data_IF_017441946184
#
_entry.id   IF_017441946184
#
_cell.length_a   1.000
_cell.length_b   1.000
_cell.length_c   1.000
_cell.angle_alpha   90.00
_cell.angle_beta   90.00
_cell.angle_gamma   90.00
#
_symmetry.space_group_name_H-M   'P 1'
#
loop_
_entity.id
_entity.type
_entity.pdbx_description
1 polymer ?
#
# COMPACT_ATOMS: atom_id res chain seq x y z
N UNK A 1 7.50 -1.35 12.15
CA UNK A 1 6.13 -1.71 11.84
C UNK A 1 5.70 -1.07 10.64
N UNK A 2 5.52 -0.06 10.23
CA UNK A 2 4.71 0.88 9.49
C UNK A 2 5.45 0.25 7.69
N UNK A 3 6.51 -0.31 7.69
CA UNK A 3 7.06 -0.32 6.71
C UNK A 3 6.82 -2.01 6.58
N UNK A 4 6.67 -3.15 7.32
CA UNK A 4 6.10 -4.08 7.08
C UNK A 4 5.19 -4.02 6.78
N UNK A 5 4.07 -3.45 7.15
CA UNK A 5 2.61 -3.23 6.55
C UNK A 5 2.25 -3.21 5.02
N UNK A 6 3.29 -1.97 4.77
CA UNK A 6 3.51 -0.93 3.18
C UNK A 6 3.70 -2.77 2.76
N UNK A 7 4.92 -3.74 3.29
CA UNK A 7 5.50 -4.11 2.37
C UNK A 7 4.49 -5.71 1.82
N UNK A 8 3.99 -6.27 3.26
CA UNK A 8 2.97 -7.04 3.23
C UNK A 8 1.68 -6.69 2.23
N UNK A 9 0.88 -5.52 2.53
CA UNK A 9 -0.55 -5.05 2.14
C UNK A 9 -0.44 -4.90 0.39
N UNK A 10 0.98 -3.74 -0.11
CA UNK A 10 1.19 -4.08 -1.37
C UNK A 10 1.45 -5.68 -2.31
N UNK A 11 1.99 -6.52 -1.32
CA UNK A 11 1.89 -7.56 -2.25
C UNK A 11 0.80 -8.59 -1.94
N UNK A 12 -0.03 -8.60 -0.84
CA UNK A 12 -1.09 -9.04 -1.19
C UNK A 12 -2.48 -8.16 -2.06
N UNK A 13 -2.23 -7.36 -1.98
CA UNK A 13 -3.44 -6.09 -2.74
C UNK A 13 -2.53 -6.59 -3.98
N UNK A 14 -1.50 -7.05 -4.64
CA UNK A 14 -1.39 -7.40 -6.20
C UNK A 14 -1.55 -8.58 -6.30
N UNK A 15 -1.54 -9.61 -5.88
CA UNK A 15 -1.50 -10.89 -5.82
C UNK A 15 -3.35 -11.14 -5.54
N UNK A 16 -3.79 -10.99 -4.42
CA UNK A 16 -5.14 -11.73 -3.99
C UNK A 16 -6.35 -10.74 -4.17
N UNK A 17 -5.88 -9.33 -4.54
CA UNK A 17 -7.44 -8.22 -4.94
C UNK A 17 -6.59 -8.01 -6.57
N UNK A 18 -5.91 -7.63 -6.76
CA UNK A 18 -5.41 -7.49 -8.39
C UNK A 18 -5.31 -8.12 -9.26
N UNK A 19 -4.85 -9.14 -9.39
CA UNK A 19 -4.30 -9.96 -10.19
C UNK A 19 -5.05 -10.73 -10.86
N UNK A 20 -6.14 -10.68 -10.33
CA UNK A 20 -7.18 -11.82 -11.50
C UNK A 20 -8.04 -10.54 -12.09
N UNK A 21 -8.10 -9.37 -12.62
CA UNK A 21 -8.12 -8.42 -13.48
C UNK A 21 -7.28 -8.55 -14.50
N UNK A 22 -6.05 -9.02 -14.59
CA UNK A 22 -4.82 -9.13 -15.25
C UNK A 22 -5.01 -10.64 -15.98
N UNK A 23 -4.90 -11.43 -14.79
CA UNK A 23 -4.65 -12.76 -15.52
C UNK A 23 -5.85 -14.05 -15.37
N UNK A 24 -5.64 -14.85 -16.56
CA UNK A 24 -7.19 -15.80 -16.74
C UNK A 24 -6.45 -17.11 -16.22
N UNK A 25 -6.90 -17.66 -15.25
CA UNK A 25 -6.88 -18.59 -14.45
C UNK A 25 -7.05 -19.87 -14.95
N UNK A 26 -8.20 -20.14 -16.22
CA UNK A 26 -8.65 -21.02 -16.99
C UNK A 26 -7.48 -20.79 -17.80
N UNK A 27 -6.63 -19.97 -18.33
CA UNK A 27 -6.12 -19.96 -20.08
C UNK A 27 -4.57 -20.82 -18.87
N UNK A 28 -4.10 -20.71 -17.92
CA UNK A 28 -2.69 -20.98 -17.54
C UNK A 28 -2.75 -22.84 -17.61
N UNK A 29 -4.20 -23.59 -17.90
CA UNK A 29 -3.70 -24.69 -18.04
C UNK A 29 -3.72 -25.29 -19.37
N UNK A 30 -3.73 -24.44 -20.40
CA UNK A 30 -3.24 -24.52 -21.79
C UNK A 30 -1.89 -24.32 -21.60
N UNK A 31 -0.71 -24.05 -20.63
CA UNK A 31 0.37 -23.68 -20.79
C UNK A 31 1.01 -24.40 -20.97
N UNK A 32 2.40 -24.40 -21.42
CA UNK A 32 3.92 -25.49 -21.30
C UNK A 32 3.97 -25.28 -20.15
N UNK A 33 4.79 -26.02 -19.79
CA UNK A 33 5.53 -25.89 -18.01
C UNK A 33 6.44 -25.50 -18.15
N UNK A 34 7.44 -26.13 -19.35
CA UNK A 34 8.59 -26.11 -20.06
C UNK A 34 9.26 -24.48 -20.46
N UNK A 35 7.96 -24.27 -21.18
CA UNK A 35 8.24 -22.35 -21.91
C UNK A 35 8.14 -21.61 -19.94
N UNK A 36 6.71 -21.67 -19.46
CA UNK A 36 6.48 -21.05 -18.61
C UNK A 36 7.65 -20.90 -17.32
N UNK A 37 8.65 -22.72 -16.98
CA UNK A 37 9.77 -22.12 -16.81
C UNK A 37 10.84 -21.52 -17.22
N UNK A 38 11.30 -21.52 -18.63
CA UNK A 38 11.82 -20.34 -19.22
C UNK A 38 11.53 -19.09 -18.70
N UNK A 39 10.63 -18.72 -19.18
CA UNK A 39 10.30 -17.60 -19.30
C UNK A 39 10.45 -16.74 -17.46
N UNK A 40 9.70 -17.71 -16.23
CA UNK A 40 10.23 -17.26 -15.00
C UNK A 40 11.74 -17.02 -14.80
N UNK A 41 12.78 -17.85 -15.34
CA UNK A 41 14.15 -17.98 -15.40
C UNK A 41 14.87 -16.55 -15.75
N UNK A 42 14.21 -16.54 -17.38
CA UNK A 42 15.03 -15.17 -18.04
C UNK A 42 14.48 -13.96 -17.30
N UNK A 43 12.81 -13.89 -16.88
CA UNK A 43 12.39 -12.71 -15.72
C UNK A 43 12.95 -11.96 -14.47
N UNK A 44 13.66 -13.45 -13.64
CA UNK A 44 13.78 -12.74 -12.39
C UNK A 44 15.25 -14.48 -11.88
N UNK A 45 15.91 -13.89 -10.45
CA UNK A 45 16.73 -14.79 -10.24
C UNK A 45 15.77 -16.24 -8.94
N UNK A 46 14.73 -16.02 -9.12
CA UNK A 46 13.40 -16.88 -7.93
C UNK A 46 14.26 -18.33 -8.52
N UNK A 47 14.04 -19.22 -6.97
CA UNK A 47 14.64 -20.22 -7.37
C UNK A 47 13.35 -21.16 -7.66
N UNK A 48 12.05 -21.22 -7.31
CA UNK A 48 10.64 -21.66 -7.73
C UNK A 48 10.36 -21.81 -8.91
N UNK A 49 11.68 -21.85 -9.73
CA UNK A 49 11.01 -22.12 -11.45
C UNK A 49 11.01 -23.27 -11.81
N UNK A 50 11.41 -24.58 -11.68
CA UNK A 50 11.65 -25.43 -12.07
C UNK A 50 10.67 -26.11 -13.25
N UNK A 51 10.23 -26.62 -14.54
CA UNK A 51 9.30 -27.07 -15.36
C UNK A 51 8.27 -28.01 -14.75
N UNK A 52 8.75 -29.01 -13.74
CA UNK A 52 8.52 -29.58 -12.60
C UNK A 52 7.48 -28.96 -11.66
N UNK A 53 7.66 -28.09 -11.11
CA UNK A 53 7.02 -27.47 -10.24
C UNK A 53 5.89 -26.79 -10.87
N UNK A 54 5.94 -25.79 -11.95
CA UNK A 54 4.85 -25.51 -12.98
C UNK A 54 4.06 -26.54 -13.30
N UNK A 55 4.07 -28.14 -13.82
CA UNK A 55 3.75 -28.94 -14.16
C UNK A 55 2.65 -29.49 -12.99
N UNK A 56 3.15 -29.23 -11.94
CA UNK A 56 2.67 -30.05 -10.49
C UNK A 56 1.47 -29.13 -10.40
N UNK A 57 1.31 -27.95 -10.42
CA UNK A 57 1.01 -26.73 -10.51
C UNK A 57 -0.14 -26.81 -11.05
N UNK A 58 -0.09 -26.78 -12.20
CA UNK A 58 -0.90 -26.89 -13.46
C UNK A 58 -1.96 -28.09 -13.29
N UNK A 59 -1.56 -29.09 -12.63
CA UNK A 59 -2.37 -30.29 -12.67
C UNK A 59 -2.82 -30.30 -11.57
N UNK A 60 -2.29 -29.53 -10.46
CA UNK A 60 -3.58 -29.16 -8.94
C UNK A 60 -4.20 -28.28 -9.39
N UNK A 61 -3.95 -27.20 -9.98
CA UNK A 61 -5.30 -26.27 -10.71
C UNK A 61 -6.42 -26.59 -11.74
N UNK A 62 -5.86 -27.69 -12.51
CA UNK A 62 -7.07 -28.38 -13.64
C UNK A 62 -7.72 -29.40 -12.35
N UNK A 63 -7.59 -30.39 -11.93
CA UNK A 63 -8.16 -30.83 -10.68
C UNK A 63 -8.98 -29.94 -9.90
N UNK A 64 -9.17 -29.22 -9.49
CA UNK A 64 -9.75 -28.23 -8.90
C UNK A 64 -10.64 -27.84 -9.70
N UNK A 65 -10.38 -27.01 -10.91
CA UNK A 65 -11.14 -26.18 -11.98
C UNK A 65 -12.28 -28.00 -12.17
N UNK A 66 -11.66 -29.09 -12.51
CA UNK A 66 -12.37 -30.14 -12.90
C UNK A 66 -13.53 -30.75 -11.65
N UNK A 67 -13.14 -30.24 -10.61
CA UNK A 67 -14.12 -30.70 -9.41
C UNK A 67 -15.74 -30.18 -9.50
N UNK A 68 -15.50 -28.94 -10.23
CA UNK A 68 -17.00 -28.12 -10.46
C UNK A 68 -16.98 -27.43 -9.18
N UNK A 69 -15.96 -27.24 -8.37
CA UNK A 69 -16.04 -26.46 -7.17
C UNK A 69 -14.78 -25.69 -7.53
N UNK A 70 -15.37 -24.44 -7.86
CA UNK A 70 -14.16 -23.17 -8.58
C UNK A 70 -14.33 -22.36 -7.03
N UNK A 71 -15.25 -22.73 -6.22
CA UNK A 71 -14.25 -21.30 -5.46
C UNK A 71 -14.26 -19.92 -4.98
N UNK A 72 -13.39 -19.20 -5.07
CA UNK A 72 -12.90 -18.16 -5.74
C UNK A 72 -12.74 -17.82 -7.16
N UNK A 73 -12.73 -18.45 -7.62
CA UNK A 73 -12.53 -18.60 -9.30
C UNK A 73 -13.88 -18.47 -9.54
N UNK A 74 -15.13 -19.11 -9.22
CA UNK A 74 -16.17 -19.14 -9.47
C UNK A 74 -17.21 -17.69 -10.39
N UNK A 75 -17.25 -17.98 -11.68
CA UNK A 75 -18.05 -17.04 -11.98
C UNK A 75 -16.96 -15.90 -12.50
N UNK A 76 -15.93 -16.00 -12.49
CA UNK A 76 -14.61 -15.12 -13.26
C UNK A 76 -14.76 -14.78 -14.32
N UNK A 77 -14.08 -13.48 -14.41
CA UNK A 77 -14.15 -12.86 -16.59
C UNK A 77 -13.53 -14.02 -17.27
N UNK A 78 -13.17 -15.38 -17.11
CA UNK A 78 -12.31 -15.58 -17.91
C UNK A 78 -12.55 -16.18 -19.28
N UNK A 79 -11.67 -16.29 -20.14
CA UNK A 79 -11.65 -15.46 -21.57
C UNK A 79 -12.12 -14.64 -21.84
N UNK A 80 -12.31 -13.25 -21.31
CA UNK A 80 -12.85 -11.88 -21.39
C UNK A 80 -11.66 -11.13 -22.34
N UNK A 81 -12.05 -10.73 -23.75
CA UNK A 81 -10.99 -10.30 -25.20
C UNK A 81 -10.29 -9.11 -24.02
N UNK A 82 -10.37 -8.69 -22.74
CA UNK A 82 -9.29 -7.91 -22.08
C UNK A 82 -8.34 -9.02 -21.56
N UNK A 83 -8.03 -10.05 -21.44
CA UNK A 83 -7.20 -10.98 -21.08
C UNK A 83 -6.35 -11.01 -21.90
N UNK A 84 -5.21 -10.50 -21.75
CA UNK A 84 -4.01 -10.28 -22.96
C UNK A 84 -2.55 -11.39 -22.82
N UNK A 85 -2.53 -12.01 -21.31
CA UNK A 85 -1.16 -12.83 -20.84
C UNK A 85 -1.66 -14.35 -21.97
N UNK A 86 -0.42 -14.51 -22.69
CA UNK A 86 0.08 -15.88 -22.76
C UNK A 86 -0.47 -17.04 -21.75
N UNK A 87 -0.65 -18.02 -22.15
CA UNK A 87 -1.12 -19.31 -21.24
C UNK A 87 0.29 -19.22 -20.20
N UNK A 88 1.71 -19.36 -20.72
CA UNK A 88 2.91 -19.17 -19.98
C UNK A 88 2.80 -18.39 -18.49
N UNK A 89 2.59 -16.86 -19.19
CA UNK A 89 2.44 -16.05 -18.05
C UNK A 89 1.61 -15.67 -17.32
N UNK A 90 0.45 -16.86 -17.54
CA UNK A 90 -1.10 -16.82 -16.86
C UNK A 90 -0.22 -18.06 -15.48
N UNK A 91 0.11 -19.09 -15.93
CA UNK A 91 0.50 -20.10 -15.06
C UNK A 91 1.46 -19.76 -14.16
N UNK A 92 2.87 -19.09 -14.58
CA UNK A 92 3.65 -18.11 -13.48
C UNK A 92 3.11 -17.03 -12.45
N UNK A 93 1.96 -16.18 -13.28
CA UNK A 93 1.36 -15.59 -12.38
C UNK A 93 0.26 -16.13 -11.23
N UNK A 94 0.02 -17.64 -11.59
CA UNK A 94 -0.90 -18.13 -10.54
C UNK A 94 -0.25 -19.27 -9.60
N UNK A 95 1.19 -19.37 -10.03
CA UNK A 95 1.99 -19.56 -9.40
C UNK A 95 2.67 -18.46 -7.97
N UNK A 96 3.28 -17.39 -8.30
CA UNK A 96 3.35 -16.35 -7.97
C UNK A 96 2.01 -16.34 -6.50
N UNK A 97 0.71 -16.23 -7.18
CA UNK A 97 -0.20 -15.73 -6.63
C UNK A 97 -0.12 -16.37 -5.24
N UNK A 98 -0.31 -18.07 -5.30
CA UNK A 98 -0.14 -19.02 -4.49
C UNK A 98 0.86 -18.85 -3.65
N UNK A 99 2.27 -18.43 -4.24
CA UNK A 99 3.37 -18.49 -3.25
C UNK A 99 3.45 -17.30 -1.97
N UNK A 100 2.59 -15.86 -2.74
CA UNK A 100 2.23 -14.77 -2.21
C UNK A 100 1.06 -14.99 -1.03
N UNK A 101 0.56 -16.03 -0.98
CA UNK A 101 -0.47 -16.35 -0.10
C UNK A 101 0.37 -17.35 0.89
N UNK A 102 1.02 -18.23 0.44
CA UNK A 102 1.21 -18.59 1.79
C UNK A 102 2.54 -17.81 2.37
N UNK A 103 3.54 -17.46 1.69
CA UNK A 103 5.13 -16.26 2.23
C UNK A 103 3.96 -14.66 2.98
N UNK A 104 2.64 -14.53 2.69
CA UNK A 104 2.56 -12.80 3.26
C UNK A 104 2.45 -12.96 4.81
N UNK A 105 1.87 -13.99 5.40
CA UNK A 105 1.66 -14.82 6.58
C UNK A 105 3.22 -14.59 7.75
N UNK A 106 4.51 -14.65 6.78
CA UNK A 106 5.66 -14.57 7.23
C UNK A 106 5.82 -12.87 7.68
N UNK A 107 5.94 -12.10 6.85
CA UNK A 107 5.80 -10.50 6.89
C UNK A 107 5.41 -10.18 8.03
N UNK A 108 4.29 -10.74 8.54
CA UNK A 108 3.48 -9.87 9.60
C UNK A 108 3.83 -10.53 10.85
N UNK A 109 4.84 -11.72 11.34
CA UNK A 109 6.08 -12.22 12.37
C UNK A 109 6.26 -10.81 12.83
N UNK A 110 7.07 -10.18 12.12
CA UNK A 110 7.43 -8.55 12.54
C UNK A 110 6.55 -8.13 13.50
N UNK A 111 5.50 -7.49 13.58
CA UNK A 111 4.46 -7.20 14.14
C UNK A 111 4.02 -7.96 14.96
N UNK A 112 4.20 -9.11 14.84
CA UNK A 112 4.07 -10.46 16.11
C UNK A 112 4.89 -10.28 17.22
N UNK A 113 6.38 -9.98 16.82
CA UNK A 113 7.53 -9.65 17.88
C UNK A 113 7.42 -8.38 18.92
N UNK A 114 7.05 -7.42 17.78
CA UNK A 114 6.85 -6.03 18.44
C UNK A 114 5.64 -5.47 18.94
N UNK A 115 4.21 -5.67 18.70
CA UNK A 115 3.23 -5.62 18.87
C UNK A 115 2.30 -6.86 18.92
N UNK A 116 2.70 -8.05 19.39
CA UNK A 116 2.08 -9.40 19.79
C UNK A 116 1.41 -10.05 19.31
N UNK A 117 0.77 -9.19 18.10
CA UNK A 117 -0.12 -9.88 16.82
C UNK A 117 -0.22 -9.07 15.88
N UNK A 118 -0.64 -10.11 14.64
CA UNK A 118 -1.26 -9.35 13.88
C UNK A 118 -2.35 -10.25 13.18
N UNK A 119 -3.57 -10.01 12.85
CA UNK A 119 -3.85 -8.64 12.62
C UNK A 119 -3.80 -7.99 14.09
N UNK A 120 -3.97 -6.20 14.02
CA UNK A 120 -4.22 -5.12 15.09
C UNK A 120 -3.28 -5.51 16.37
N UNK A 121 -2.02 -5.28 15.90
CA UNK A 121 -0.95 -5.22 16.69
C UNK A 121 -0.79 -4.07 17.84
N UNK A 122 -0.48 -4.27 18.96
CA UNK A 122 -0.24 -3.11 20.42
C UNK A 122 0.35 -1.95 20.14
N UNK A 123 0.38 -0.90 20.30
CA UNK A 123 1.03 0.35 20.61
C UNK A 123 1.03 0.91 21.88
N UNK A 124 1.74 1.72 21.90
CA UNK A 124 1.61 2.73 23.26
C UNK A 124 1.79 4.33 23.03
N UNK A 125 1.02 4.51 23.67
CA UNK A 125 1.34 6.69 23.88
C UNK A 125 2.74 6.88 24.62
N UNK A 126 3.92 7.10 23.76
CA UNK A 126 5.01 7.63 24.67
C UNK A 126 6.36 6.26 24.29
N UNK A 127 5.94 5.56 23.65
CA UNK A 127 7.02 4.71 23.05
C UNK A 127 6.00 3.23 21.97
N UNK A 128 6.64 1.99 22.98
CA UNK A 128 6.64 1.14 22.23
C UNK A 128 6.33 -0.01 23.87
N UNK A 129 5.44 -0.68 23.35
CA UNK A 129 5.08 -1.88 25.07
C UNK A 129 6.26 -2.88 24.75
N UNK A 130 6.89 -3.03 23.83
CA UNK A 130 7.85 -4.29 23.81
C UNK A 130 9.42 -3.90 24.45
N UNK A 131 9.39 -3.97 25.46
CA UNK A 131 10.81 -3.34 26.25
C UNK A 131 11.89 -4.14 25.87
N UNK A 132 13.20 -4.35 25.76
CA UNK A 132 14.70 -4.50 25.34
C UNK A 132 15.51 -4.78 26.64
N UNK A 133 15.46 -6.36 26.04
CA UNK A 133 17.03 -6.73 27.18
C UNK A 133 17.58 -7.75 26.51
N UNK A 134 18.61 -7.85 26.13
CA UNK A 134 19.50 -8.71 24.89
C UNK A 134 20.55 -9.45 25.80
N UNK A 135 21.37 -8.75 27.31
CA UNK A 135 21.80 -9.62 27.92
C UNK A 135 22.05 -9.75 29.24
N UNK A 136 20.91 -9.24 30.02
CA UNK A 136 20.79 -9.00 31.42
C UNK A 136 19.80 -10.34 31.98
N UNK A 137 19.81 -10.39 32.88
CA UNK A 137 18.74 -12.09 33.70
C UNK A 137 17.46 -11.26 32.93
N UNK A 138 16.66 -11.99 33.22
CA UNK A 138 15.01 -11.77 32.44
C UNK A 138 15.20 -11.40 31.00
N UNK A 139 16.18 -11.64 30.35
CA UNK A 139 15.66 -11.13 28.56
C UNK A 139 15.08 -12.38 28.23
N UNK A 140 14.44 -13.78 28.50
CA UNK A 140 13.73 -14.55 27.88
C UNK A 140 12.16 -13.42 28.29
N UNK A 141 11.72 -12.93 29.02
CA UNK A 141 10.59 -12.36 29.65
C UNK A 141 10.60 -10.50 28.29
N UNK A 142 11.64 -10.43 27.31
CA UNK A 142 11.66 -9.39 26.62
C UNK A 142 12.04 -9.42 24.98
N UNK A 143 12.23 -8.42 24.73
CA UNK A 143 12.82 -8.34 23.06
C UNK A 143 14.35 -8.37 23.30
N UNK A 144 14.82 -9.87 22.78
CA UNK A 144 15.92 -10.40 23.05
C UNK A 144 16.84 -10.64 21.63
N UNK A 145 17.86 -11.20 21.91
CA UNK A 145 18.66 -11.28 20.67
C UNK A 145 18.37 -11.90 19.59
N UNK A 146 17.76 -13.47 19.92
CA UNK A 146 16.72 -13.82 19.14
C UNK A 146 15.54 -13.64 18.67
N UNK A 147 14.99 -12.43 19.45
CA UNK A 147 13.53 -12.13 18.96
C UNK A 147 14.09 -11.42 17.57
N UNK A 148 15.33 -10.30 17.72
CA UNK A 148 15.59 -9.83 16.55
C UNK A 148 16.40 -10.63 15.55
N UNK A 149 16.88 -11.56 15.65
CA UNK A 149 16.99 -12.62 14.75
C UNK A 149 16.33 -12.86 13.84
N UNK A 150 15.14 -13.30 14.72
CA UNK A 150 13.81 -13.89 13.95
C UNK A 150 13.30 -12.53 12.86
N UNK A 151 13.69 -11.35 13.09
CA UNK A 151 13.28 -10.22 12.71
C UNK A 151 13.98 -9.88 11.37
N UNK A 152 15.04 -10.08 11.72
CA UNK A 152 16.33 -10.02 10.95
C UNK A 152 16.32 -10.79 9.39
N UNK A 153 15.41 -12.13 9.66
CA UNK A 153 15.31 -13.03 8.80
C UNK A 153 14.27 -12.92 8.08
N UNK A 154 13.15 -12.46 8.60
CA UNK A 154 11.85 -12.13 7.69
C UNK A 154 12.00 -10.76 6.92
N UNK A 155 12.72 -9.79 7.31
CA UNK A 155 13.31 -8.32 6.62
C UNK A 155 13.54 -9.43 5.58
N UNK A 156 14.63 -9.64 5.17
CA UNK A 156 15.50 -10.44 3.91
C UNK A 156 14.60 -11.13 3.23
N UNK A 157 13.74 -12.05 3.87
CA UNK A 157 12.94 -12.95 2.93
C UNK A 157 11.88 -11.99 2.45
N UNK A 158 11.60 -11.01 3.44
CA UNK A 158 10.48 -10.05 2.41
C UNK A 158 10.61 -9.24 0.93
N UNK A 159 11.97 -8.49 1.24
CA UNK A 159 12.85 -7.87 0.21
C UNK A 159 13.27 -9.21 -0.47
N UNK A 160 13.66 -9.82 -0.52
CA UNK A 160 13.66 -11.03 -1.80
C UNK A 160 12.62 -11.45 -2.74
N UNK A 161 11.52 -11.52 -1.90
CA UNK A 161 10.30 -11.75 -2.79
C UNK A 161 9.64 -10.54 -3.35
N UNK A 162 9.82 -9.47 -2.31
CA UNK A 162 9.33 -8.44 -3.20
C UNK A 162 9.82 -8.04 -4.94
N UNK A 163 11.28 -8.12 -4.76
CA UNK A 163 12.78 -7.53 -5.34
C UNK A 163 12.54 -9.12 -6.54
N UNK A 164 12.41 -10.41 -6.15
CA UNK A 164 12.62 -11.49 -7.21
C UNK A 164 11.54 -11.81 -7.80
N UNK A 165 9.97 -11.64 -7.00
CA UNK A 165 8.93 -11.91 -7.34
C UNK A 165 7.69 -10.79 -7.94
N UNK A 166 7.59 -10.05 -6.76
CA UNK A 166 6.62 -8.95 -7.18
C UNK A 166 6.71 -8.32 -8.14
N UNK A 167 8.13 -7.39 -7.87
CA UNK A 167 7.96 -6.41 -8.94
C UNK A 167 8.41 -6.95 -10.43
N UNK A 168 9.19 -7.97 -10.82
CA UNK A 168 9.52 -8.56 -11.94
C UNK A 168 7.96 -8.96 -12.80
N UNK A 169 7.44 -10.11 -11.80
CA UNK A 169 5.71 -10.28 -12.53
C UNK A 169 4.74 -8.74 -13.18
N UNK A 170 5.23 -7.43 -12.02
CA UNK A 170 4.12 -6.31 -12.63
C UNK A 170 4.62 -5.89 -13.95
N UNK A 171 6.31 -6.11 -13.96
CA UNK A 171 6.59 -5.54 -15.16
C UNK A 171 6.88 -6.47 -16.27
N UNK A 172 6.83 -8.20 -15.94
CA UNK A 172 5.94 -8.71 -17.07
C UNK A 172 4.59 -8.79 -17.48
N UNK A 173 3.32 -8.45 -16.56
CA UNK A 173 2.31 -8.08 -16.59
C UNK A 173 1.94 -6.69 -17.95
N UNK A 174 2.64 -5.66 -16.96
CA UNK A 174 2.55 -4.54 -17.74
C UNK A 174 3.60 -4.45 -19.13
N UNK A 175 3.94 -5.11 -19.49
CA UNK A 175 4.72 -5.56 -21.32
C UNK A 175 3.46 -5.90 -22.02
N UNK A 176 2.42 -6.41 -21.86
CA UNK A 176 1.59 -6.84 -22.18
C UNK A 176 0.24 -6.19 -22.11
N UNK A 177 0.08 -4.83 -21.24
CA UNK A 177 -0.87 -4.11 -20.93
C UNK A 177 -0.61 -2.88 -21.28
N UNK A 178 0.45 -2.85 -22.11
CA UNK A 178 0.85 -1.18 -22.61
C UNK A 178 0.09 -0.24 -22.42
N UNK A 179 -1.09 -0.76 -23.32
CA UNK A 179 -2.09 0.38 -23.61
C UNK A 179 -2.84 0.88 -22.41
N UNK A 180 -2.86 0.07 -21.21
CA UNK A 180 -3.68 0.71 -20.02
C UNK A 180 -2.44 1.86 -19.15
N UNK A 181 -1.46 2.28 -19.34
CA UNK A 181 -0.96 3.51 -19.75
C UNK A 181 -1.59 4.32 -20.01
N UNK A 182 -2.54 4.62 -20.95
CA UNK A 182 -3.08 5.42 -21.28
C UNK A 182 -4.49 5.26 -20.31
N UNK A 183 -5.07 4.72 -19.62
CA UNK A 183 -6.60 4.82 -18.83
C UNK A 183 -6.48 4.45 -17.55
N UNK A 184 -7.49 5.34 -16.67
CA UNK A 184 -7.14 6.01 -15.38
C UNK A 184 -6.77 6.56 -14.95
N UNK A 185 -5.87 7.53 -15.74
CA UNK A 185 -5.29 8.42 -14.80
C UNK A 185 -6.12 9.42 -13.56
N UNK A 186 -7.02 9.83 -14.72
CA UNK A 186 -7.75 10.68 -13.36
C UNK A 186 -7.12 12.17 -13.02
N UNK A 187 -7.12 12.13 -11.74
CA UNK A 187 -6.25 13.23 -10.88
C UNK A 187 -4.95 13.18 -11.18
N UNK A 188 -4.48 12.21 -11.32
CA UNK A 188 -2.90 11.49 -11.07
C UNK A 188 -1.64 12.45 -12.28
N UNK A 189 -2.35 12.95 -13.02
CA UNK A 189 -1.86 13.83 -13.94
C UNK A 189 -2.21 15.15 -13.43
N UNK A 190 -2.74 15.62 -12.50
CA UNK A 190 -3.12 17.10 -12.23
C UNK A 190 -2.71 17.78 -10.77
N UNK A 191 -3.48 16.66 -9.64
CA UNK A 191 -3.51 17.08 -8.27
C UNK A 191 -3.14 15.48 -7.61
N UNK A 192 -2.01 16.07 -6.79
CA UNK A 192 -1.46 14.70 -5.78
C UNK A 192 -1.72 15.35 -5.08
N UNK A 193 -1.52 14.51 -3.13
CA UNK A 193 -1.36 14.68 -1.76
C UNK A 193 -0.37 13.86 -1.27
N UNK A 194 0.74 14.04 -0.59
CA UNK A 194 1.65 13.38 0.53
C UNK A 194 1.35 13.69 1.46
N UNK A 195 1.27 13.25 2.46
CA UNK A 195 1.85 13.54 4.43
C UNK A 195 3.43 13.40 4.49
N UNK A 196 3.79 12.47 3.97
CA UNK A 196 5.28 12.22 4.31
C UNK A 196 4.88 10.64 5.40
N UNK A 197 6.03 10.55 5.39
CA UNK A 197 6.27 9.23 6.65
C UNK A 197 7.87 9.04 6.83
N UNK A 198 8.19 8.18 7.37
CA UNK A 198 9.37 7.50 7.98
C UNK A 198 10.26 8.81 8.65
N UNK A 199 10.04 8.96 9.69
CA UNK A 199 11.04 10.11 10.21
C UNK A 199 12.22 9.47 11.05
N UNK A 200 13.45 10.08 10.03
CA UNK A 200 14.78 9.13 10.29
C UNK A 200 14.94 9.36 11.63
N UNK A 201 15.20 10.42 12.36
CA UNK A 201 15.23 10.47 13.52
C UNK A 201 13.96 11.05 14.47
N UNK A 202 13.77 10.64 15.86
CA UNK A 202 13.06 10.73 16.28
C UNK A 202 11.89 11.91 16.95
N UNK A 203 10.84 11.93 16.80
CA UNK A 203 10.01 13.37 17.37
C UNK A 203 10.25 14.56 16.38
N UNK A 204 11.31 14.24 15.11
CA UNK A 204 10.99 15.42 14.16
C UNK A 204 10.02 14.97 12.95
N UNK A 205 8.92 15.48 12.82
CA UNK A 205 7.71 14.99 11.62
C UNK A 205 8.09 16.34 11.05
N UNK A 206 9.45 16.89 10.41
CA UNK A 206 9.84 18.08 9.07
C UNK A 206 9.58 16.99 7.81
N UNK A 207 9.66 17.43 6.93
CA UNK A 207 9.68 17.10 5.44
C UNK A 207 11.25 16.47 5.01
N UNK A 208 12.01 17.42 5.82
CA UNK A 208 13.54 16.68 5.91
C UNK A 208 14.04 15.74 6.31
N UNK A 209 13.00 15.37 7.50
CA UNK A 209 13.80 14.05 8.30
C UNK A 209 12.57 12.86 8.09
N UNK A 210 11.51 13.07 6.83
CA UNK A 210 10.68 12.26 6.49
C UNK A 210 11.30 11.47 5.20
N UNK A 211 11.71 10.41 5.26
CA UNK A 211 12.33 9.30 3.93
C UNK A 211 11.43 9.65 3.03
N UNK A 212 9.90 9.20 3.54
CA UNK A 212 8.79 9.40 2.15
C UNK A 212 8.39 10.55 2.34
N UNK A 213 8.23 10.98 0.49
CA UNK A 213 7.94 12.46 0.20
C UNK A 213 6.85 12.93 0.71
N UNK A 214 6.44 14.20 0.91
CA UNK A 214 5.78 15.28 1.56
C UNK A 214 5.20 16.21 0.48
N UNK A 215 4.57 16.50 0.40
CA UNK A 215 4.03 17.89 -1.11
C UNK A 215 2.52 17.85 -1.10
N UNK A 216 2.27 19.08 -1.82
CA UNK A 216 1.31 18.76 -2.83
C UNK A 216 1.36 19.31 -4.17
N UNK A 217 0.68 18.92 -5.08
CA UNK A 217 0.95 19.67 -6.53
C UNK A 217 -0.57 19.75 -7.11
N UNK A 218 -0.94 20.88 -7.80
CA UNK A 218 -2.16 21.28 -8.45
C UNK A 218 -1.94 21.52 -9.84
N UNK A 219 -3.37 21.19 -10.32
CA UNK A 219 -3.15 21.65 -12.06
C UNK A 219 -2.11 21.18 -12.77
N UNK A 220 -1.19 19.85 -12.75
CA UNK A 220 -0.18 19.28 -13.26
C UNK A 220 0.75 20.30 -13.31
N UNK A 221 1.18 21.40 -12.35
CA UNK A 221 2.47 22.10 -12.03
C UNK A 221 3.37 21.33 -10.85
N UNK A 222 4.01 20.24 -11.47
CA UNK A 222 5.50 19.37 -11.08
C UNK A 222 6.47 20.18 -10.70
N UNK A 223 6.42 21.41 -11.40
CA UNK A 223 7.32 22.69 -10.78
C UNK A 223 7.50 22.93 -9.94
N UNK A 224 6.06 22.60 -9.37
CA UNK A 224 5.82 23.81 -7.90
C UNK A 224 5.00 23.06 -7.03
N UNK A 225 6.11 22.23 -6.05
CA UNK A 225 5.23 20.92 -4.97
C UNK A 225 5.18 22.73 -3.85
N UNK A 226 3.91 22.07 -3.54
CA UNK A 226 3.73 23.03 -2.31
C UNK A 226 3.82 21.95 -1.13
N UNK A 227 4.23 22.95 -0.16
CA UNK A 227 4.07 22.40 1.09
C UNK A 227 2.60 22.31 1.87
N UNK A 228 2.74 20.90 2.89
CA UNK A 228 1.39 20.97 3.45
C UNK A 228 0.79 20.92 4.86
N UNK A 229 0.29 22.03 5.51
CA UNK A 229 0.16 22.03 6.67
C UNK A 229 -1.10 21.71 7.21
N UNK A 230 -1.24 20.54 8.10
CA UNK A 230 -1.88 19.92 8.76
C UNK A 230 -2.88 20.80 9.91
N UNK A 231 -2.34 21.73 10.24
CA UNK A 231 -3.13 22.83 11.59
C UNK A 231 -3.93 24.12 10.70
N UNK A 232 -3.82 24.62 9.33
CA UNK A 232 -3.48 25.19 8.76
C UNK A 232 -5.74 25.11 8.56
N UNK A 233 -6.23 25.98 9.01
CA UNK A 233 -8.01 25.28 8.73
C UNK A 233 -8.57 25.68 7.15
N UNK A 234 -7.58 26.25 6.28
CA UNK A 234 -8.64 26.75 5.00
C UNK A 234 -7.43 25.71 4.18
N UNK A 235 -6.76 24.70 4.81
CA UNK A 235 -5.91 23.31 3.85
C UNK A 235 -6.50 22.42 3.53
N UNK A 236 -7.00 21.92 4.62
CA UNK A 236 -7.64 20.24 4.48
C UNK A 236 -8.94 20.56 5.27
N UNK A 237 -9.80 20.07 3.97
CA UNK A 237 -11.36 20.18 4.64
C UNK A 237 -11.71 19.20 3.81
N UNK A 238 -13.04 18.93 4.98
CA UNK A 238 -13.67 17.48 4.14
C UNK A 238 -15.22 18.62 4.35
N UNK A 239 -15.78 18.36 3.02
CA UNK A 239 -17.07 18.36 2.89
C UNK A 239 -18.01 17.22 2.94
N UNK A 240 -19.51 17.34 3.16
CA UNK A 240 -20.45 16.20 3.08
C UNK A 240 -21.65 16.61 2.01
N UNK A 241 -21.56 17.52 1.33
CA UNK A 241 -23.16 18.28 0.16
C UNK A 241 -23.26 16.97 -0.65
N UNK A 242 -22.69 15.96 -1.19
CA UNK A 242 -23.26 14.40 -1.64
C UNK A 242 -22.84 13.53 -0.33
N UNK A 243 -22.48 13.57 0.55
CA UNK A 243 -22.45 12.33 1.96
C UNK A 243 -23.24 12.17 2.75
N UNK A 244 -23.95 11.05 2.96
CA UNK A 244 -25.06 10.83 3.86
C UNK A 244 -24.36 11.48 5.25
N UNK A 245 -24.24 12.51 5.69
CA UNK A 245 -23.75 13.61 7.10
C UNK A 245 -24.68 14.50 7.08
N UNK A 246 -24.29 15.34 8.14
CA UNK A 246 -24.89 16.74 8.21
C UNK A 246 -23.94 17.51 8.42
N UNK A 247 -24.22 18.97 8.16
CA UNK A 247 -23.03 19.97 9.39
C UNK A 247 -24.16 21.02 10.03
N UNK A 248 -25.59 20.50 10.05
CA UNK A 248 -26.64 21.56 10.23
C UNK A 248 -27.13 22.09 9.12
N UNK A 249 -28.12 23.00 9.38
CA UNK A 249 -29.00 23.28 8.21
C UNK A 249 -28.48 24.41 8.06
N UNK A 250 -28.44 23.91 6.45
CA UNK A 250 -27.71 25.27 5.76
C UNK A 250 -26.19 25.37 5.57
N UNK A 251 -25.33 24.64 6.11
CA UNK A 251 -23.88 24.58 6.34
C UNK A 251 -24.01 23.31 5.64
N UNK A 252 -24.42 22.52 4.56
CA UNK A 252 -23.92 21.52 4.06
C UNK A 252 -23.29 21.38 2.83
N UNK A 253 -22.58 22.52 2.70
CA UNK A 253 -21.97 23.13 1.34
C UNK A 253 -20.91 23.17 2.06
N UNK A 254 -20.70 23.48 3.11
CA UNK A 254 -19.37 24.34 3.88
C UNK A 254 -18.21 23.16 4.24
N UNK A 255 -17.11 23.41 3.78
CA UNK A 255 -15.87 22.68 4.28
C UNK A 255 -15.82 22.78 5.89
N UNK A 256 -15.35 21.66 6.61
CA UNK A 256 -14.79 21.16 7.87
C UNK A 256 -13.64 20.85 8.03
N UNK A 257 -12.58 21.59 8.41
CA UNK A 257 -11.33 21.20 8.99
C UNK A 257 -11.40 20.31 10.33
N UNK A 258 -10.68 19.44 9.99
CA UNK A 258 -10.79 18.00 11.07
C UNK A 258 -10.77 18.24 13.05
N UNK A 259 -10.15 19.43 13.07
CA UNK A 259 -10.43 19.90 14.72
C UNK A 259 -11.62 20.34 14.69
N UNK A 260 -12.78 21.09 13.24
CA UNK A 260 -14.18 21.27 13.68
C UNK A 260 -14.90 20.04 13.09
N UNK A 261 -14.16 19.42 12.57
CA UNK A 261 -14.71 18.40 11.93
C UNK A 261 -16.32 17.45 12.51
N UNK A 262 -17.71 17.95 11.98
CA UNK A 262 -19.01 16.46 12.47
C UNK A 262 -18.89 15.31 11.80
N UNK A 263 -19.15 14.74 12.74
CA UNK A 263 -19.58 13.51 12.30
C UNK A 263 -20.73 12.67 12.84
N UNK A 264 -21.92 13.19 12.08
CA UNK A 264 -23.54 13.48 12.65
C UNK A 264 -23.91 12.71 11.41
N UNK A 265 -24.43 11.37 10.99
CA UNK A 265 -25.11 10.71 10.37
C UNK A 265 -26.57 10.74 9.63
N UNK A 266 -26.70 11.21 8.40
CA UNK A 266 -27.82 11.70 7.92
C UNK A 266 -28.22 10.48 6.52
N UNK A 267 -28.56 9.46 6.53
CA UNK A 267 -29.18 9.04 5.45
C UNK A 267 -30.68 9.59 4.36
N UNK A 268 -30.03 10.17 3.40
CA UNK A 268 -31.62 10.63 3.35
C UNK A 268 -31.26 10.33 1.53
N UNK A 269 -31.70 9.84 0.39
CA UNK A 269 -32.28 10.03 -0.87
C UNK A 269 -32.61 11.14 -1.81
N UNK A 270 -32.17 11.66 -2.48
CA UNK A 270 -32.14 12.12 -3.61
C UNK A 270 -33.45 11.87 -4.33
N UNK A 271 -34.21 13.22 -5.27
CA UNK A 271 -35.52 13.13 -5.69
C UNK A 271 -35.52 11.71 -6.79
N UNK A 272 -34.33 11.61 -7.69
CA UNK A 272 -33.93 10.73 -8.24
C UNK A 272 -33.69 9.30 -8.64
N UNK A 273 -33.69 8.81 -6.91
CA UNK A 273 -33.49 7.75 -6.40
C UNK A 273 -34.58 6.77 -6.62
N UNK A 274 -34.06 5.61 -7.18
CA UNK A 274 -34.72 4.15 -7.65
C UNK A 274 -34.36 3.20 -6.25
N UNK A 275 -35.44 3.25 -5.62
CA UNK A 275 -35.40 1.43 -5.01
C UNK A 275 -36.20 2.11 -3.34
N UNK A 276 -35.94 1.43 -2.34
CA UNK A 276 -36.51 1.42 -0.88
C UNK A 276 -35.72 1.56 0.38
N UNK A 277 -36.09 1.89 1.13
CA UNK A 277 -35.17 1.99 2.49
C UNK A 277 -34.04 0.78 2.75
N UNK A 278 -34.24 -0.50 2.47
CA UNK A 278 -33.74 -1.19 2.23
C UNK A 278 -32.84 -2.26 1.19
N UNK A 279 -32.98 -1.12 0.08
CA UNK A 279 -32.20 -2.05 -1.23
C UNK A 279 -32.42 -0.84 -2.00
N UNK A 280 -31.41 -0.55 -2.88
CA UNK A 280 -30.75 0.53 -3.73
C UNK A 280 -31.01 0.14 -4.94
N UNK A 281 -31.32 0.21 -6.15
CA UNK A 281 -31.52 -0.23 -7.39
C UNK A 281 -30.52 0.61 -8.68
N UNK A 282 -31.00 2.16 -8.04
CA UNK A 282 -30.18 2.99 -8.78
C UNK A 282 -29.97 4.53 -7.58
N UNK A 283 -28.66 4.69 -6.98
CA UNK A 283 -28.37 5.80 -6.46
C UNK A 283 -28.60 7.26 -7.57
N UNK A 284 -29.03 8.22 -6.23
CA UNK A 284 -29.11 9.68 -7.02
C UNK A 284 -27.54 10.30 -6.82
N UNK A 285 -26.97 10.78 -7.44
CA UNK A 285 -25.71 11.44 -7.60
C UNK A 285 -25.76 12.73 -7.33
N UNK A 286 -27.23 13.12 -7.77
CA UNK A 286 -27.27 15.08 -7.79
C UNK A 286 -27.42 15.15 -6.08
N UNK A 287 -27.70 14.47 -5.81
CA UNK A 287 -27.72 14.56 -3.63
C UNK A 287 -26.80 13.76 -3.59
N UNK A 288 -27.32 13.34 -1.88
CA UNK A 288 -26.21 12.87 -1.33
C UNK A 288 -26.23 10.80 -1.30
N UNK A 289 -24.85 10.67 -1.71
CA UNK A 289 -24.78 9.35 -2.55
C UNK A 289 -23.87 8.16 -1.70
N UNK A 290 -23.20 8.29 -0.73
CA UNK A 290 -22.14 7.78 -0.27
C UNK A 290 -21.72 8.51 1.30
N UNK A 291 -21.10 7.03 2.40
CA UNK A 291 -21.05 7.29 3.52
C UNK A 291 -19.46 7.88 3.69
N UNK A 292 -18.76 7.79 2.53
CA UNK A 292 -17.33 8.56 2.67
C UNK A 292 -17.77 10.16 1.80
N UNK A 293 -16.88 10.92 3.21
CA UNK A 293 -16.88 12.26 3.33
C UNK A 293 -15.79 12.87 2.60
N UNK A 294 -16.11 13.95 1.93
CA UNK A 294 -14.98 14.26 0.60
C UNK A 294 -13.89 15.40 0.99
N UNK A 295 -12.77 15.13 1.26
CA UNK A 295 -11.94 15.67 1.62
C UNK A 295 -11.18 16.56 0.45
N UNK A 296 -10.84 17.70 0.58
CA UNK A 296 -10.37 18.65 -0.65
C UNK A 296 -9.25 19.19 0.17
N UNK A 297 -8.26 19.46 -0.39
CA UNK A 297 -6.76 20.64 -0.21
C UNK A 297 -6.90 21.91 -0.82
N UNK A 298 -7.07 22.90 0.03
CA UNK A 298 -7.48 24.30 -0.57
C UNK A 298 -8.44 24.17 -1.78
N UNK A 299 -9.73 23.34 -1.21
CA UNK A 299 -10.74 22.96 -2.48
C UNK A 299 -10.62 22.60 -3.61
N UNK A 300 -8.98 21.90 -3.80
CA UNK A 300 -9.03 21.15 -5.11
C UNK A 300 -9.24 19.87 -4.75
N UNK A 301 -9.54 18.90 -5.04
CA UNK A 301 -9.93 17.12 -5.02
C UNK A 301 -8.12 16.23 -5.51
N UNK A 302 -7.69 15.89 -4.63
CA UNK A 302 -6.86 15.34 -4.47
C UNK A 302 -6.22 13.73 -4.94
N UNK A 303 -5.53 12.96 -5.57
CA UNK A 303 -5.19 11.92 -5.57
C UNK A 303 -4.18 11.69 -4.55
N UNK A 304 -4.04 10.46 -4.27
CA UNK A 304 -3.35 10.25 -2.78
C UNK A 304 -3.10 8.34 -3.04
N UNK A 305 -1.91 8.17 -2.34
CA UNK A 305 -1.28 6.55 -1.98
C UNK A 305 -0.01 6.92 -2.94
N UNK A 306 0.63 5.66 -3.58
CA UNK A 306 1.56 5.28 -3.69
C UNK A 306 2.38 6.10 -5.09
N UNK A 307 1.33 6.18 -6.15
CA UNK A 307 1.80 7.26 -7.16
C UNK A 307 1.96 8.21 -7.24
N UNK A 308 0.66 8.95 -6.12
CA UNK A 308 1.41 10.30 -5.43
C UNK A 308 2.72 10.44 -5.16
N UNK A 309 2.65 9.80 -4.02
CA UNK A 309 4.31 9.37 -3.25
C UNK A 309 5.21 9.89 -4.32
N UNK A 310 5.08 8.86 -5.34
CA UNK A 310 6.40 8.23 -6.25
C UNK A 310 6.71 9.49 -6.79
N UNK A 311 5.21 10.23 -7.45
CA UNK A 311 5.64 11.49 -8.51
C UNK A 311 5.88 12.75 -7.59
N UNK A 312 5.33 12.77 -6.98
CA UNK A 312 5.67 13.90 -5.83
C UNK A 312 7.66 13.89 -5.55
N UNK A 313 7.82 12.87 -5.35
CA UNK A 313 9.43 12.31 -4.88
C UNK A 313 10.06 12.36 -6.01
N UNK A 314 10.05 11.67 -7.04
CA UNK A 314 10.39 12.18 -8.32
C UNK A 314 10.70 13.55 -8.85
N UNK A 315 9.64 14.21 -8.86
CA UNK A 315 9.61 15.71 -8.97
C UNK A 315 10.55 16.68 -8.08
N UNK A 316 10.87 16.12 -6.73
CA UNK A 316 11.65 16.45 -5.79
C UNK A 316 12.98 16.43 -5.93
N UNK A 317 13.14 15.36 -7.55
CA UNK A 317 14.60 14.85 -7.81
C UNK A 317 15.37 14.05 -6.41
N UNK A 318 14.36 13.35 -5.88
CA UNK A 318 15.06 12.19 -4.97
C UNK A 318 15.43 10.99 -5.69
N UNK A 319 16.71 10.29 -5.54
CA UNK A 319 17.20 9.34 -6.78
C UNK A 319 16.09 8.01 -6.02
N UNK A 320 16.39 7.80 -4.64
CA UNK A 320 15.45 6.95 -4.38
C UNK A 320 14.14 6.48 -4.82
N UNK A 321 14.10 7.15 -5.69
CA UNK A 321 12.06 6.92 -6.33
C UNK A 321 12.49 7.12 -7.50
N UNK A 322 13.36 8.68 -8.15
CA UNK A 322 13.68 8.51 -9.57
C UNK A 322 14.33 7.63 -10.03
N UNK A 323 15.26 6.83 -10.01
CA UNK A 323 16.53 6.04 -10.75
C UNK A 323 15.44 4.82 -11.08
N UNK A 324 14.84 4.13 -9.61
CA UNK A 324 13.87 2.96 -10.30
C UNK A 324 12.66 3.36 -11.06
N UNK A 325 12.03 4.33 -10.88
CA UNK A 325 10.96 4.91 -11.93
C UNK A 325 11.43 4.83 -13.30
N UNK A 326 12.63 5.56 -13.92
CA UNK A 326 12.99 5.72 -14.63
C UNK A 326 13.62 4.27 -14.99
N UNK A 327 14.12 3.34 -14.62
CA UNK A 327 14.82 1.86 -14.88
C UNK A 327 13.39 1.03 -15.24
N UNK A 328 12.47 1.62 -14.52
CA UNK A 328 10.78 0.65 -14.68
C UNK A 328 10.47 1.59 -16.31
N UNK A 329 10.07 2.36 -16.57
CA UNK A 329 10.29 3.33 -17.71
C UNK A 329 10.56 3.05 -18.81
N UNK A 330 12.04 3.12 -18.89
CA UNK A 330 13.18 2.21 -19.65
C UNK A 330 13.05 1.20 -20.07
N UNK A 331 12.60 0.07 -18.90
CA UNK A 331 12.44 -1.72 -19.63
C UNK A 331 11.27 -1.71 -19.99
N UNK A 332 10.23 -1.05 -19.90
CA UNK A 332 8.74 -0.88 -20.54
C UNK A 332 8.80 -0.06 -21.93
N UNK A 333 9.55 0.74 -22.04
CA UNK A 333 10.22 1.53 -22.82
C UNK A 333 8.99 2.23 -23.39
N UNK A 334 8.38 3.11 -21.73
CA UNK A 334 7.20 3.92 -21.65
C UNK A 334 7.58 5.45 -21.56
N UNK A 335 6.51 6.32 -22.21
CA UNK A 335 7.12 7.32 -21.27
C UNK A 335 6.74 7.89 -20.49
N UNK A 336 7.11 9.16 -19.22
CA UNK A 336 6.93 9.62 -18.20
C UNK A 336 5.06 9.69 -17.69
N UNK A 337 4.88 9.87 -19.01
CA UNK A 337 3.32 10.22 -18.57
C UNK A 337 2.28 9.01 -18.69
N UNK A 338 2.97 8.15 -18.97
CA UNK A 338 2.36 6.26 -18.57
C UNK A 338 2.36 6.38 -17.06
N UNK A 339 3.09 7.44 -16.34
CA UNK A 339 2.85 6.95 -14.70
C UNK A 339 1.51 7.06 -14.40
N UNK A 340 0.04 8.44 -15.31
CA UNK A 340 -0.23 9.17 -14.92
C UNK A 340 -1.62 7.76 -15.21
N UNK A 341 -1.63 6.93 -14.77
CA UNK A 341 -2.57 5.69 -15.43
C UNK A 341 -2.87 4.83 -14.22
N UNK A 342 -3.95 3.87 -14.47
CA UNK A 342 -4.04 2.80 -13.78
C UNK A 342 -2.84 1.42 -13.91
N UNK A 343 -2.61 1.47 -14.68
CA UNK A 343 -0.80 1.13 -14.95
C UNK A 343 0.28 1.61 -13.86
N UNK A 344 0.14 2.53 -14.29
CA UNK A 344 1.48 3.51 -13.58
C UNK A 344 1.17 3.46 -12.20
N UNK A 345 -0.23 3.25 -11.59
CA UNK A 345 -0.24 3.42 -10.04
C UNK A 345 0.15 2.01 -9.78
N UNK A 346 -0.55 1.09 -10.40
CA UNK A 346 -0.21 -0.52 -10.40
C UNK A 346 1.61 -0.66 -10.06
N UNK A 347 2.60 -0.21 -11.00
CA UNK A 347 4.35 -0.10 -11.31
C UNK A 347 3.94 0.61 -9.77
N UNK A 348 3.81 2.26 -9.35
CA UNK A 348 4.28 2.72 -8.32
C UNK A 348 4.24 1.96 -6.98
N UNK A 349 3.05 1.16 -6.70
CA UNK A 349 2.93 -0.01 -5.39
C UNK A 349 4.15 -0.97 -5.53
N UNK A 350 4.25 -1.56 -6.49
CA UNK A 350 5.56 -2.61 -6.67
C UNK A 350 7.02 -2.05 -6.37
N UNK A 351 7.05 -0.73 -6.93
CA UNK A 351 8.20 -0.22 -6.57
C UNK A 351 8.16 0.36 -4.81
N UNK A 352 7.10 0.66 -4.48
CA UNK A 352 7.10 1.09 -3.06
C UNK A 352 7.63 -0.02 -2.08
N UNK A 353 6.95 -1.69 -2.05
CA UNK A 353 6.92 -2.93 -1.73
C UNK A 353 8.75 -3.15 -1.51
N UNK A 354 9.38 -2.76 -2.83
CA UNK A 354 10.96 -2.95 -3.24
C UNK A 354 11.25 -1.67 -2.41
N UNK A 355 11.08 -0.42 -2.16
CA UNK A 355 11.49 0.23 -1.23
C UNK A 355 11.42 0.52 0.30
N UNK A 356 9.91 -0.40 0.54
CA UNK A 356 9.58 -0.15 1.98
C UNK A 356 10.48 -1.23 2.66
N UNK A 357 10.88 -2.43 1.50
CA UNK A 357 11.49 -3.63 2.32
C UNK A 357 13.34 -3.06 2.48
N UNK A 358 13.33 -2.08 1.89
CA UNK A 358 14.77 -1.64 1.97
C UNK A 358 14.75 -0.53 3.48
N UNK A 359 13.74 0.04 3.45
CA UNK A 359 13.71 1.17 4.79
C UNK A 359 13.18 0.18 5.86
N UNK A 360 12.43 -0.91 5.63
CA UNK A 360 12.69 -1.86 7.31
C UNK A 360 13.65 -2.55 7.41
N UNK A 361 14.77 -2.85 6.64
CA UNK A 361 16.21 -3.19 6.54
C UNK A 361 16.91 -2.22 7.53
N UNK A 362 16.71 -0.71 6.80
CA UNK A 362 17.46 0.21 7.12
C UNK A 362 16.99 0.48 8.55
N UNK A 363 15.69 0.62 9.06
CA UNK A 363 15.68 1.32 10.67
C UNK A 363 15.93 -0.02 11.41
N UNK A 364 15.87 -1.25 10.91
CA UNK A 364 16.28 -2.63 11.71
C UNK A 364 17.73 -2.47 11.96
N UNK A 365 18.48 -1.81 11.30
CA UNK A 365 20.22 -1.17 11.24
C UNK A 365 20.26 -0.45 12.02
N UNK A 366 19.52 0.43 12.11
CA UNK A 366 19.45 1.78 13.30
C UNK A 366 19.12 1.43 14.61
N UNK A 367 18.16 0.46 14.73
CA UNK A 367 17.74 -0.17 15.86
C UNK A 367 19.21 -1.39 16.76
N UNK A 368 19.52 -1.41 15.85
CA UNK A 368 20.93 -2.84 15.89
C UNK A 368 21.84 -1.86 15.93
N UNK A 369 22.16 -0.36 15.41
CA UNK A 369 23.65 0.33 16.35
C UNK A 369 23.32 1.36 17.44
N UNK A 370 21.79 1.25 17.55
CA UNK A 370 21.66 2.17 19.03
C UNK A 370 21.31 1.29 20.29
N UNK A 371 20.95 0.04 19.85
CA UNK A 371 21.83 -1.22 20.98
C UNK A 371 23.23 -1.41 20.93
N UNK A 372 23.73 -1.67 20.01
CA UNK A 372 25.26 -2.21 20.58
C UNK A 372 26.38 -0.45 20.92
N UNK A 373 25.06 0.79 20.63
CA UNK A 373 25.72 1.77 21.55
C UNK A 373 25.28 1.89 22.94
N UNK A 374 24.46 0.79 23.49
CA UNK A 374 23.79 0.97 24.94
C UNK A 374 22.88 1.42 25.17
N UNK A 375 21.80 1.86 24.19
CA UNK A 375 21.01 2.26 24.09
C UNK A 375 19.31 1.63 24.16
N UNK A 376 18.31 1.17 24.50
CA UNK A 376 17.97 0.19 24.72
C UNK A 376 16.49 0.70 25.48
N UNK A 377 16.49 1.80 25.50
CA UNK A 377 14.87 2.78 25.65
C UNK A 377 13.81 2.56 25.05
N UNK A 378 12.71 1.90 25.41
CA UNK A 378 11.39 2.47 24.62
C UNK A 378 9.98 2.87 24.79
N UNK A 379 10.33 3.35 25.62
CA UNK A 379 8.91 4.74 26.24
C UNK A 379 9.43 5.44 27.31
N UNK A 380 8.55 6.78 26.63
CA UNK A 380 8.95 7.86 27.66
C UNK A 380 7.49 7.77 28.33
N UNK A 381 7.73 7.83 29.60
CA UNK A 381 6.46 7.71 30.94
C UNK A 381 6.74 8.92 31.59
N UNK A 382 7.09 9.95 31.52
CA UNK A 382 7.02 11.58 32.12
C UNK A 382 5.35 12.05 32.34
N UNK A 383 5.31 11.85 30.85
CA UNK A 383 3.79 12.40 31.03
C UNK A 383 2.87 11.44 30.66
N UNK A 384 3.39 9.82 31.27
CA UNK A 384 1.96 8.82 31.44
C UNK A 384 0.63 8.95 31.67
N UNK A 385 0.82 9.66 33.50
CA UNK A 385 -0.55 10.04 34.34
C UNK A 385 -1.57 11.03 33.37
N UNK A 386 -2.59 10.91 33.26
CA UNK A 386 -3.42 12.34 33.05
C UNK A 386 -3.17 13.88 33.67
N UNK A 387 -2.99 13.70 34.97
CA UNK A 387 -2.54 14.56 35.61
C UNK A 387 -1.32 15.21 35.60
N UNK A 388 -0.67 14.89 34.56
CA UNK A 388 0.55 15.63 34.25
C UNK A 388 0.40 16.52 32.69
N UNK A 389 -1.13 15.82 32.20
CA UNK A 389 -1.35 16.88 31.04
C UNK A 389 -1.90 18.30 31.18
N UNK A 390 -1.83 18.60 30.01
CA UNK A 390 -2.38 20.14 29.41
C UNK A 390 -3.70 20.00 30.23
N UNK A 391 -4.48 20.74 30.57
CA UNK A 391 -5.85 20.72 30.64
C UNK A 391 -6.74 20.86 29.52
N UNK A 392 -6.24 21.37 28.07
CA UNK A 392 -6.81 21.22 27.18
C UNK A 392 -5.54 21.54 26.35
N UNK A 393 -5.48 20.86 25.24
CA UNK A 393 -4.63 20.44 23.85
C UNK A 393 -5.38 20.04 22.58
N UNK A 394 -4.41 20.72 21.11
CA UNK A 394 -5.14 19.81 20.53
C UNK A 394 -3.82 19.18 19.61
N UNK A 395 -3.99 18.32 19.08
CA UNK A 395 -2.69 17.76 18.14
C UNK A 395 -3.31 16.74 16.53
N UNK A 396 -2.43 16.51 16.10
CA UNK A 396 -2.25 16.35 15.09
C UNK A 396 -0.86 14.51 14.86
N UNK A 397 -1.72 13.40 14.63
CA UNK A 397 -1.08 12.29 13.88
C UNK A 397 -0.73 12.18 12.06
N UNK A 398 -0.38 12.12 11.96
CA UNK A 398 -0.24 11.60 10.54
C UNK A 398 0.55 10.51 10.07
N UNK A 399 0.49 10.10 8.74
CA UNK A 399 1.19 8.66 8.48
C UNK A 399 1.06 8.02 6.85
N UNK A 400 1.75 7.88 6.38
CA UNK A 400 1.21 7.39 4.70
C UNK A 400 1.55 5.69 4.95
#
# INVERSE_FOLDING_TARGET
MQATLHVHDHLVHFYHLHALDWVDVVAALKADPHQTSAIAQSLSAWPLSSPGYFRDLQNRLKRFIESGQLGPFRNGYWGHPAMKLPPEANLLAVAHYLEALDFQKEIVKIHTVFGGKNPHPNWLVGGVPCAINLDETGAVGAVNMERLNLVSSIIQKARQFCEQVYLPDVLLIASYYKDWAKIGGGLSSMNLLAYGEFPDNPNDYSASNLLLPRGAIINGRFDEIHPVDLTAPDEIQEFVTHSWYTYGNGNNDKGLHPWDGLTEPQLVMGEHYKGTKTFIEQVDESAKYSWIKSPRWKGHAMEVGPLARYLIGYHQNKPEFKEPVDQLLSVLKLPKEALFSTLGRTAARALESVWAGNTLQYFFDRLMRNLKSGDTATANVTLWEPDTWPTSTKGVGFSE
#
